data_IF_832811131027
#
_entry.id   IF_832811131027
#
_cell.length_a   1.000
_cell.length_b   1.000
_cell.length_c   1.000
_cell.angle_alpha   90.00
_cell.angle_beta   90.00
_cell.angle_gamma   90.00
#
_symmetry.space_group_name_H-M   'P 1'
#
loop_
_entity.id
_entity.type
_entity.pdbx_description
1 polymer ?
#
# COMPACT_ATOMS: atom_id res chain seq x y z
N UNK A 1 40.71 -25.06 32.39
CA UNK A 1 41.41 -25.80 30.99
C UNK A 1 40.21 -25.42 29.94
N UNK A 2 40.54 -24.31 29.86
CA UNK A 2 40.09 -23.82 28.63
C UNK A 2 40.45 -24.03 26.68
N UNK A 3 39.14 -24.61 26.32
CA UNK A 3 39.22 -25.23 24.89
C UNK A 3 39.67 -24.03 23.83
N UNK A 4 40.42 -23.99 22.69
CA UNK A 4 40.35 -23.06 21.72
C UNK A 4 39.51 -22.64 20.80
N UNK A 5 39.13 -21.49 20.89
CA UNK A 5 37.90 -20.68 20.55
C UNK A 5 38.44 -20.98 18.76
N UNK A 6 37.18 -21.50 17.83
CA UNK A 6 37.66 -21.76 16.79
C UNK A 6 37.12 -20.75 15.81
N UNK A 7 37.49 -19.59 15.47
CA UNK A 7 36.74 -18.47 14.64
C UNK A 7 35.89 -19.25 13.00
N UNK A 8 34.98 -18.75 13.56
CA UNK A 8 34.08 -19.56 12.48
C UNK A 8 34.15 -18.59 10.67
N UNK A 9 33.96 -19.35 9.67
CA UNK A 9 34.56 -18.71 8.34
C UNK A 9 34.05 -17.20 8.14
N UNK A 10 34.33 -16.11 7.95
CA UNK A 10 33.99 -15.12 7.26
C UNK A 10 32.78 -15.05 6.20
N UNK A 11 31.79 -14.17 6.30
CA UNK A 11 30.81 -14.36 5.21
C UNK A 11 31.68 -13.69 3.80
N UNK A 12 31.84 -14.48 3.04
CA UNK A 12 32.06 -13.53 1.64
C UNK A 12 30.92 -12.58 1.45
N UNK A 13 31.73 -11.70 0.45
CA UNK A 13 30.56 -10.21 -0.60
C UNK A 13 29.65 -11.98 -1.23
N UNK A 14 27.93 -11.27 -0.86
CA UNK A 14 27.19 -11.71 -1.66
C UNK A 14 26.74 -10.72 -2.88
N UNK A 15 27.40 -11.61 -3.98
CA UNK A 15 26.55 -10.76 -5.27
C UNK A 15 24.86 -10.10 -4.94
N UNK A 16 24.89 -8.74 -5.03
CA UNK A 16 23.72 -8.07 -5.00
C UNK A 16 22.82 -8.52 -6.37
N UNK A 17 21.34 -8.10 -5.72
CA UNK A 17 20.59 -8.67 -6.44
C UNK A 17 20.38 -7.45 -8.00
N UNK A 18 20.15 -8.55 -9.04
CA UNK A 18 20.45 -7.89 -10.35
C UNK A 18 19.51 -6.61 -10.16
N UNK A 19 19.95 -5.34 -11.35
CA UNK A 19 19.20 -4.51 -11.29
C UNK A 19 17.98 -4.47 -12.13
N UNK A 20 16.65 -4.63 -10.97
CA UNK A 20 14.81 -4.23 -11.90
C UNK A 20 15.05 -3.78 -12.88
N UNK A 21 14.68 -4.73 -14.16
CA UNK A 21 14.30 -4.16 -15.12
C UNK A 21 12.84 -2.75 -14.59
N UNK A 22 13.42 -1.67 -14.37
CA UNK A 22 11.77 -1.15 -14.49
C UNK A 22 11.06 -0.89 -15.42
N UNK A 23 9.64 -1.43 -15.37
CA UNK A 23 8.89 -1.27 -16.60
C UNK A 23 9.18 0.26 -16.90
N UNK A 24 9.03 0.62 -18.06
CA UNK A 24 8.64 1.57 -18.55
C UNK A 24 7.55 2.79 -18.48
N UNK A 25 7.31 3.34 -18.21
CA UNK A 25 5.76 4.05 -18.67
C UNK A 25 4.93 3.47 -19.35
N UNK A 26 3.86 3.23 -19.34
CA UNK A 26 2.94 2.51 -20.30
C UNK A 26 2.80 3.75 -21.59
N UNK A 27 3.09 3.17 -22.91
CA UNK A 27 2.91 4.00 -23.42
C UNK A 27 1.23 4.15 -23.75
N UNK A 28 1.00 5.34 -24.15
CA UNK A 28 -0.13 6.13 -24.33
C UNK A 28 -1.79 4.88 -24.65
N UNK A 29 -2.14 4.49 -23.73
CA UNK A 29 -3.33 3.60 -23.60
C UNK A 29 -4.70 4.76 -23.48
N UNK A 30 -5.61 4.47 -25.06
CA UNK A 30 -6.69 5.07 -25.02
C UNK A 30 -7.19 5.66 -23.56
N UNK A 31 -8.20 6.41 -23.42
CA UNK A 31 -8.85 6.77 -23.04
C UNK A 31 -9.87 5.54 -22.51
N UNK A 32 -9.85 4.54 -21.40
CA UNK A 32 -10.28 3.34 -21.40
C UNK A 32 -12.00 3.74 -21.20
N UNK A 33 -12.65 3.33 -22.35
CA UNK A 33 -14.32 3.35 -22.18
C UNK A 33 -14.73 3.16 -20.43
N UNK A 34 -15.36 4.08 -20.27
CA UNK A 34 -15.58 3.39 -18.40
C UNK A 34 -16.60 2.61 -18.99
N UNK A 35 -16.25 1.47 -18.33
CA UNK A 35 -16.74 0.35 -17.65
C UNK A 35 -18.14 0.36 -17.39
N UNK A 36 -19.29 0.05 -17.74
CA UNK A 36 -20.72 0.52 -16.84
C UNK A 36 -20.42 0.17 -15.13
N UNK A 37 -19.91 1.40 -14.61
CA UNK A 37 -20.29 1.64 -13.18
C UNK A 37 -21.53 1.27 -13.33
N UNK A 38 -22.03 -0.28 -12.91
CA UNK A 38 -23.09 -0.54 -12.27
C UNK A 38 -23.35 0.53 -11.26
N UNK A 39 -24.69 1.25 -10.61
CA UNK A 39 -25.00 2.01 -9.87
C UNK A 39 -24.87 1.55 -8.74
N UNK A 40 -23.72 1.66 -8.16
CA UNK A 40 -23.20 1.81 -6.56
C UNK A 40 -23.74 2.83 -5.78
N UNK A 41 -24.36 3.55 -6.67
CA UNK A 41 -25.13 4.39 -5.60
C UNK A 41 -25.68 4.54 -4.20
N UNK A 42 -26.56 3.54 -4.21
CA UNK A 42 -26.45 2.83 -3.26
C UNK A 42 -26.33 1.85 -1.99
N UNK A 43 -24.95 1.67 -2.94
CA UNK A 43 -23.94 0.38 -1.60
C UNK A 43 -22.49 1.85 -1.95
N UNK A 44 -22.40 2.66 -2.41
CA UNK A 44 -20.84 3.67 -2.09
C UNK A 44 -21.76 4.60 -0.69
N UNK A 45 -20.31 4.30 0.27
CA UNK A 45 -20.08 4.92 1.27
C UNK A 45 -19.47 6.42 1.22
N UNK A 46 -19.50 7.28 1.22
CA UNK A 46 -19.02 8.72 0.71
C UNK A 46 -17.66 8.33 1.64
N UNK A 47 -17.77 8.02 2.66
CA UNK A 47 -17.00 8.06 4.17
C UNK A 47 -15.62 7.04 3.58
N UNK A 48 -16.62 5.40 2.65
CA UNK A 48 -15.03 4.46 2.02
C UNK A 48 -14.52 5.70 0.77
N UNK A 49 -15.38 6.45 0.24
CA UNK A 49 -14.95 6.75 -1.39
C UNK A 49 -13.58 7.91 -0.67
N UNK A 50 -14.05 8.79 0.46
CA UNK A 50 -13.13 9.83 1.17
C UNK A 50 -11.68 9.08 1.52
N UNK A 51 -11.47 7.90 2.14
CA UNK A 51 -10.75 6.99 2.62
C UNK A 51 -10.23 6.61 1.47
N UNK A 52 -10.37 5.75 0.56
CA UNK A 52 -9.73 5.75 -0.52
C UNK A 52 -8.83 6.13 -1.45
N UNK A 53 -9.53 7.78 -1.47
CA UNK A 53 -8.92 8.96 -2.12
C UNK A 53 -7.79 9.69 -1.21
N UNK A 54 -7.97 9.32 0.24
CA UNK A 54 -7.30 10.12 1.14
C UNK A 54 -5.94 8.62 0.80
N UNK A 55 -6.26 7.52 0.85
CA UNK A 55 -5.26 6.40 1.06
C UNK A 55 -3.87 6.53 -0.32
N UNK A 56 -4.91 7.02 -1.38
CA UNK A 56 -4.40 7.61 -2.91
C UNK A 56 -2.96 8.74 -2.80
N UNK A 57 -4.25 10.10 -1.96
CA UNK A 57 -2.87 10.88 -1.80
C UNK A 57 -1.95 11.03 -0.92
N UNK A 58 -1.72 9.74 -0.12
CA UNK A 58 -1.01 9.47 1.40
C UNK A 58 0.19 8.35 0.20
N UNK A 59 -0.04 8.04 -0.60
CA UNK A 59 0.98 7.08 -1.01
C UNK A 59 2.11 8.23 -1.83
N UNK A 60 1.59 9.01 -2.17
CA UNK A 60 2.88 10.38 -2.79
C UNK A 60 3.54 10.70 -1.80
N UNK A 61 3.48 10.61 -0.42
CA UNK A 61 3.62 11.49 0.43
C UNK A 61 5.18 10.45 0.96
N UNK A 62 6.01 11.27 1.96
CA UNK A 62 7.49 10.14 2.19
C UNK A 62 6.67 9.62 3.29
N UNK A 63 7.59 8.74 3.46
CA UNK A 63 7.18 7.43 4.54
C UNK A 63 6.68 7.77 6.20
N UNK A 64 7.24 8.86 6.59
CA UNK A 64 6.95 9.54 7.86
C UNK A 64 5.73 10.27 7.82
N UNK A 65 5.24 10.79 6.84
CA UNK A 65 3.49 10.93 6.47
C UNK A 65 2.65 10.34 5.95
N UNK A 66 3.35 9.23 5.73
CA UNK A 66 2.47 8.03 5.56
C UNK A 66 1.61 7.10 6.50
N UNK A 67 2.45 7.27 7.27
CA UNK A 67 1.46 6.46 8.91
C UNK A 67 0.44 7.03 9.25
N UNK A 68 0.38 8.46 9.50
CA UNK A 68 -0.75 9.20 10.12
C UNK A 68 -2.02 9.14 9.14
N UNK A 69 -1.64 9.18 7.80
CA UNK A 69 -2.90 9.10 7.05
C UNK A 69 -3.54 8.02 6.79
N UNK A 70 -2.64 7.18 6.45
CA UNK A 70 -3.38 5.52 6.61
C UNK A 70 -3.63 5.53 8.24
N UNK A 71 -3.40 5.57 9.30
CA UNK A 71 -4.38 5.56 10.49
C UNK A 71 -5.53 6.41 10.35
N UNK A 72 -5.93 7.40 10.17
CA UNK A 72 -6.99 8.54 9.60
C UNK A 72 -7.73 7.12 8.81
N UNK A 73 -7.12 6.85 7.48
CA UNK A 73 -8.04 6.02 6.59
C UNK A 73 -8.37 4.71 7.27
N UNK A 74 -7.78 4.13 7.69
CA UNK A 74 -8.66 2.93 8.86
C UNK A 74 -9.03 3.25 9.65
N UNK A 75 -9.57 4.13 10.86
CA UNK A 75 -10.73 4.66 11.74
C UNK A 75 -11.79 5.32 10.59
N UNK A 76 -11.85 5.88 9.53
CA UNK A 76 -12.62 6.08 8.99
C UNK A 76 -13.77 4.56 7.86
N UNK A 77 -12.79 3.76 7.98
CA UNK A 77 -13.14 2.29 7.35
C UNK A 77 -13.73 1.69 8.59
N UNK A 78 -13.32 1.41 9.60
CA UNK A 78 -13.50 0.90 11.15
C UNK A 78 -15.14 1.39 11.47
N UNK A 79 -15.22 3.19 11.10
CA UNK A 79 -16.20 3.71 12.29
C UNK A 79 -17.56 3.51 10.50
N UNK A 80 -17.27 3.40 9.81
CA UNK A 80 -18.47 2.97 8.27
C UNK A 80 -18.81 1.63 8.66
N UNK A 81 -17.73 0.63 8.78
CA UNK A 81 -17.94 -0.95 9.05
C UNK A 81 -18.98 -1.01 10.70
N UNK A 82 -18.80 -0.15 11.52
CA UNK A 82 -19.39 -0.31 12.49
C UNK A 82 -21.15 0.38 12.50
N UNK A 83 -21.56 1.44 11.48
CA UNK A 83 -22.33 1.66 11.17
C UNK A 83 -23.37 0.85 10.49
N UNK A 84 -22.36 0.32 9.56
CA UNK A 84 -23.38 -0.76 8.86
C UNK A 84 -23.45 -1.89 9.52
N UNK A 85 -23.24 -2.55 10.48
CA UNK A 85 -23.23 -3.60 11.48
C UNK A 85 -24.45 -3.21 12.14
N UNK A 86 -24.90 -2.23 12.25
CA UNK A 86 -25.86 -1.45 13.80
C UNK A 86 -26.91 -1.43 12.91
N UNK A 87 -27.25 -1.28 11.08
CA UNK A 87 -27.93 -1.15 10.72
C UNK A 87 -29.39 -2.21 10.45
#
# INVERSE_FOLDING_TARGET
MSGPFRPGPTPGPRPGPPPAARPGPPPGGRPAAPLPVEDFDDARHPAVDAAVQAMENAAALSPADQIPQYEAAYDTLRETLATIDQA
#
